data_IF_042787169800
#
_entry.id   IF_042787169800
#
_cell.length_a   1.000
_cell.length_b   1.000
_cell.length_c   1.000
_cell.angle_alpha   90.00
_cell.angle_beta   90.00
_cell.angle_gamma   90.00
#
_symmetry.space_group_name_H-M   'P 1'
#
loop_
_entity.id
_entity.type
_entity.pdbx_description
1 polymer ?
#
# COMPACT_ATOMS: atom_id res chain seq x y z
N UNK A 1 14.90 20.86 4.38
CA UNK A 1 13.51 19.82 4.31
C UNK A 1 13.34 19.49 3.42
N UNK A 2 13.79 18.17 2.35
CA UNK A 2 13.86 17.87 1.16
C UNK A 2 13.25 17.10 1.03
N UNK A 3 12.44 17.30 -0.19
CA UNK A 3 11.85 15.98 -1.24
C UNK A 3 12.57 14.97 -1.45
N UNK A 4 12.32 13.83 -2.16
CA UNK A 4 11.37 12.64 -1.45
C UNK A 4 11.30 12.67 0.12
N UNK A 5 9.90 12.51 0.21
CA UNK A 5 9.83 11.69 1.63
C UNK A 5 10.46 10.51 2.15
N UNK A 6 11.16 9.87 1.52
CA UNK A 6 12.28 9.05 2.14
C UNK A 6 12.70 8.35 0.79
N UNK A 7 13.97 8.13 1.37
CA UNK A 7 14.97 7.31 0.36
C UNK A 7 14.54 5.51 -0.25
N UNK A 8 14.44 5.31 -1.54
CA UNK A 8 13.62 3.75 -1.62
C UNK A 8 15.04 2.47 -1.38
N UNK A 9 16.28 3.20 -1.38
CA UNK A 9 17.13 3.08 -1.18
C UNK A 9 17.09 2.10 0.57
N UNK A 10 16.66 3.36 1.43
CA UNK A 10 16.74 3.41 2.94
C UNK A 10 15.44 2.78 3.67
N UNK A 11 14.48 2.23 2.70
CA UNK A 11 13.37 1.35 2.84
C UNK A 11 13.36 0.08 2.84
N UNK A 12 13.33 -0.97 3.51
CA UNK A 12 13.33 -2.59 3.37
C UNK A 12 11.94 -3.30 2.89
N UNK A 13 11.06 -2.29 3.19
CA UNK A 13 9.64 -3.11 2.44
C UNK A 13 9.47 -2.86 1.13
N UNK A 14 10.18 -2.00 0.29
CA UNK A 14 9.75 -1.65 -1.33
C UNK A 14 10.38 -2.66 -2.21
N UNK A 15 9.37 -3.19 -2.99
CA UNK A 15 9.39 -4.46 -3.60
C UNK A 15 10.77 -3.94 -5.15
N UNK A 16 11.45 -5.02 -5.51
CA UNK A 16 12.35 -4.90 -6.69
C UNK A 16 11.36 -3.47 -7.66
N UNK A 17 10.57 -4.45 -7.91
CA UNK A 17 9.71 -3.26 -9.23
C UNK A 17 9.45 -1.87 -8.89
N UNK A 18 9.82 -1.36 -7.47
CA UNK A 18 8.87 -0.34 -7.64
C UNK A 18 10.84 0.37 -7.40
N UNK A 19 11.47 -0.27 -7.53
CA UNK A 19 12.74 0.31 -7.21
C UNK A 19 13.73 1.00 -8.23
N UNK A 20 13.12 1.91 -8.95
CA UNK A 20 13.35 2.80 -9.63
C UNK A 20 15.08 2.70 -9.90
N UNK A 21 15.53 3.66 -8.87
CA UNK A 21 16.89 4.23 -9.20
C UNK A 21 17.91 3.02 -8.74
N UNK A 22 17.66 1.94 -8.27
CA UNK A 22 18.47 0.57 -7.59
C UNK A 22 18.36 -0.08 -9.11
N UNK A 23 17.23 -0.18 -9.83
CA UNK A 23 17.37 -0.51 -11.39
C UNK A 23 17.42 0.24 -12.50
N UNK A 24 18.26 1.36 -12.22
CA UNK A 24 19.58 1.73 -13.04
C UNK A 24 18.42 3.44 -14.05
N UNK A 25 17.27 3.66 -13.48
CA UNK A 25 16.72 5.02 -13.71
C UNK A 25 17.65 6.00 -13.05
N UNK A 26 18.48 6.81 -13.99
CA UNK A 26 19.34 7.88 -13.32
C UNK A 26 18.30 9.37 -12.92
N UNK A 27 17.45 9.34 -13.67
CA UNK A 27 17.03 10.94 -13.48
C UNK A 27 16.45 11.03 -11.82
N UNK A 28 16.74 12.36 -11.21
CA UNK A 28 15.90 11.94 -9.64
C UNK A 28 14.69 13.19 -9.96
N UNK A 29 14.57 14.12 -10.93
CA UNK A 29 13.66 15.04 -10.64
C UNK A 29 12.10 14.79 -10.63
N UNK A 30 11.60 13.58 -11.08
CA UNK A 30 10.16 12.90 -10.98
C UNK A 30 10.25 12.80 -9.09
N UNK A 31 11.20 12.56 -8.44
CA UNK A 31 10.85 12.37 -6.97
C UNK A 31 10.36 13.75 -6.82
N UNK A 32 10.61 15.21 -6.18
CA UNK A 32 10.70 16.37 -6.38
C UNK A 32 9.02 16.74 -6.85
N UNK A 33 8.13 16.35 -7.42
CA UNK A 33 7.07 17.01 -7.43
C UNK A 33 6.37 16.74 -6.30
N UNK A 34 5.77 17.87 -5.78
CA UNK A 34 4.35 17.52 -4.67
C UNK A 34 3.22 17.88 -5.66
N UNK A 35 1.90 17.51 -5.11
CA UNK A 35 0.79 17.79 -5.85
C UNK A 35 0.26 19.39 -4.78
N UNK A 36 -0.13 19.84 -5.67
CA UNK A 36 -0.89 21.46 -4.78
C UNK A 36 -2.38 21.55 -4.66
N UNK A 37 -3.06 21.98 -4.15
CA UNK A 37 -4.78 21.84 -4.72
C UNK A 37 -4.59 23.50 -4.92
N UNK A 38 -5.83 23.72 -5.87
CA UNK A 38 -5.86 25.05 -6.62
C UNK A 38 -6.37 25.91 -5.12
N UNK A 39 -7.42 25.60 -3.86
CA UNK A 39 -7.27 26.15 -3.10
C UNK A 39 -7.05 26.24 -1.81
N UNK A 40 -6.08 25.28 -1.55
CA UNK A 40 -5.50 25.30 -0.03
C UNK A 40 -4.18 24.74 -0.35
N UNK A 41 -3.19 24.78 0.91
CA UNK A 41 -2.03 24.53 1.10
C UNK A 41 -2.03 22.75 1.87
N UNK A 42 -1.84 21.81 1.23
CA UNK A 42 -1.85 20.81 1.88
C UNK A 42 -0.80 20.73 3.24
N UNK A 43 -0.86 20.17 4.66
CA UNK A 43 0.20 20.56 5.50
C UNK A 43 1.15 19.18 4.70
N UNK A 44 2.39 19.64 5.07
CA UNK A 44 3.39 18.75 5.30
C UNK A 44 3.08 17.38 6.13
N UNK A 45 3.29 16.46 5.21
CA UNK A 45 3.14 14.94 6.03
C UNK A 45 3.84 14.65 6.67
N UNK A 46 3.92 14.51 8.81
CA UNK A 46 4.45 13.94 9.31
C UNK A 46 4.51 12.74 9.48
N UNK A 47 5.28 12.14 9.23
CA UNK A 47 4.95 10.47 9.92
C UNK A 47 4.70 9.90 11.38
N UNK A 48 5.97 11.05 11.90
CA UNK A 48 5.63 10.73 13.92
C UNK A 48 4.17 10.63 14.30
N UNK A 49 3.87 12.35 13.37
CA UNK A 49 2.83 12.49 13.96
C UNK A 49 1.49 11.66 13.74
N UNK A 50 1.64 11.04 12.73
CA UNK A 50 0.53 9.80 12.50
C UNK A 50 1.03 8.62 13.40
N UNK A 51 2.00 8.06 12.79
CA UNK A 51 2.31 7.17 14.31
C UNK A 51 1.88 7.14 15.60
N UNK A 52 1.86 8.58 16.38
CA UNK A 52 1.67 9.01 17.41
C UNK A 52 -0.19 8.79 17.62
N UNK A 53 -1.07 9.53 16.71
CA UNK A 53 -2.22 9.47 16.16
C UNK A 53 -2.80 8.09 16.41
N UNK A 54 -1.98 7.45 15.37
CA UNK A 54 -2.92 6.13 15.00
C UNK A 54 -2.10 4.78 16.21
N UNK A 55 -1.83 5.61 17.13
CA UNK A 55 -1.23 4.48 18.03
C UNK A 55 -2.57 3.07 18.23
N UNK A 56 -1.60 1.88 18.13
CA UNK A 56 -2.74 0.64 18.26
C UNK A 56 -4.20 0.58 17.30
N UNK A 57 -3.41 1.04 15.94
CA UNK A 57 -4.79 1.17 15.44
C UNK A 57 -4.81 0.01 13.98
N UNK A 58 -5.13 -0.36 13.05
CA UNK A 58 -5.06 -1.23 11.85
C UNK A 58 -5.73 -0.38 10.61
N UNK A 59 -4.61 -0.08 9.75
CA UNK A 59 -4.79 0.17 8.24
C UNK A 59 -4.80 -0.71 7.30
N UNK A 60 -6.02 -1.08 6.58
CA UNK A 60 -6.21 -1.98 5.61
C UNK A 60 -6.13 -1.71 4.22
N UNK A 61 -5.23 -1.58 3.34
CA UNK A 61 -5.40 -1.17 2.22
C UNK A 61 -6.18 -2.77 1.39
N UNK A 62 -6.82 -2.66 0.64
CA UNK A 62 -7.58 -3.93 -0.19
C UNK A 62 -7.74 -3.51 -1.69
N UNK A 63 -7.08 -4.10 -2.36
CA UNK A 63 -7.31 -3.92 -4.41
C UNK A 63 -5.90 -4.96 -5.01
N UNK A 64 -5.56 -4.69 -6.09
CA UNK A 64 -4.93 -4.63 -6.55
C UNK A 64 -3.09 -4.19 -6.41
N UNK A 65 -2.43 -3.99 -7.45
CA UNK A 65 -1.05 -4.10 -7.68
C UNK A 65 -1.01 -2.27 -6.99
N UNK A 66 -1.79 -1.68 -7.50
CA UNK A 66 -1.42 0.16 -6.75
C UNK A 66 -1.73 0.20 -5.59
N UNK A 67 -2.64 -0.90 -5.33
CA UNK A 67 -3.14 -0.74 -3.46
C UNK A 67 -1.87 -1.05 -2.66
N UNK A 68 -0.93 -2.12 -3.50
CA UNK A 68 0.11 -2.33 -2.98
C UNK A 68 1.13 -1.34 -2.82
N UNK A 69 1.33 -0.83 -4.35
CA UNK A 69 2.08 0.44 -4.36
C UNK A 69 1.95 1.21 -3.40
N UNK A 70 0.91 1.84 -3.37
CA UNK A 70 0.00 3.10 -2.16
C UNK A 70 0.34 2.52 -0.60
N UNK A 71 0.53 1.02 -0.39
CA UNK A 71 0.75 0.78 0.84
C UNK A 71 2.31 0.35 1.22
N UNK A 72 3.17 0.00 0.05
CA UNK A 72 4.54 0.29 0.36
C UNK A 72 5.24 1.60 0.23
N UNK A 73 4.49 2.59 -0.31
CA UNK A 73 4.91 4.45 -0.26
C UNK A 73 4.19 4.73 1.18
N UNK A 74 3.15 4.37 2.24
CA UNK A 74 2.91 4.34 3.02
C UNK A 74 3.90 4.35 4.11
N UNK A 75 4.13 2.63 4.20
CA UNK A 75 5.08 2.08 5.29
C UNK A 75 6.46 2.92 5.29
N UNK A 76 7.32 2.91 4.06
CA UNK A 76 8.21 3.67 3.85
C UNK A 76 8.61 5.18 4.12
N UNK A 77 7.36 5.64 4.12
CA UNK A 77 7.01 7.22 4.62
C UNK A 77 7.31 7.26 6.24
N UNK A 78 6.55 6.22 6.80
CA UNK A 78 6.74 5.72 8.63
C UNK A 78 8.13 5.62 8.64
N UNK A 79 8.72 4.40 8.22
CA UNK A 79 9.81 4.37 8.13
C UNK A 79 11.18 5.52 8.69
N UNK A 80 11.00 5.63 7.41
CA UNK A 80 11.52 6.94 7.91
C UNK A 80 11.47 8.12 8.18
N UNK A 81 10.12 8.54 8.63
CA UNK A 81 10.20 9.23 10.18
C UNK A 81 10.53 8.84 11.28
N UNK A 82 10.40 7.29 11.48
CA UNK A 82 10.99 6.74 12.68
C UNK A 82 11.88 6.06 12.21
N UNK A 83 13.03 5.58 12.27
CA UNK A 83 13.73 4.92 12.03
C UNK A 83 14.25 4.10 13.32
N UNK A 84 14.54 4.41 14.00
CA UNK A 84 14.82 3.64 15.25
C UNK A 84 13.77 2.46 15.99
N UNK A 85 12.31 2.64 15.27
CA UNK A 85 11.27 2.18 16.00
C UNK A 85 11.48 1.03 15.21
N UNK A 86 11.01 0.09 16.00
CA UNK A 86 10.66 -1.47 15.94
C UNK A 86 9.69 -1.69 15.02
N UNK A 87 10.14 -2.54 13.66
CA UNK A 87 9.57 -2.87 13.06
C UNK A 87 9.07 -4.54 13.17
N UNK A 88 8.15 -5.28 13.06
CA UNK A 88 8.13 -6.49 12.00
C UNK A 88 7.18 -6.85 10.94
N UNK A 89 7.52 -7.39 9.97
CA UNK A 89 6.95 -7.42 8.51
C UNK A 89 6.57 -8.93 8.43
N UNK A 90 5.53 -8.93 8.10
CA UNK A 90 4.81 -10.53 7.45
C UNK A 90 4.80 -10.08 6.06
N UNK A 91 5.34 -11.15 4.99
CA UNK A 91 4.87 -11.06 3.94
C UNK A 91 3.88 -12.64 3.78
N UNK A 92 3.15 -12.21 3.22
CA UNK A 92 1.83 -13.19 2.72
C UNK A 92 0.95 -12.87 1.58
N UNK A 93 0.44 -14.27 1.11
CA UNK A 93 -0.94 -13.94 -0.07
C UNK A 93 -2.41 -14.68 0.96
N UNK A 94 -3.53 -13.67 1.05
CA UNK A 94 -3.86 -12.54 0.71
C UNK A 94 -2.64 -11.47 0.88
N UNK A 95 -2.48 -11.54 2.55
CA UNK A 95 -2.22 -10.32 3.43
C UNK A 95 -0.52 -10.65 3.66
N UNK A 96 -0.25 -8.90 3.74
CA UNK A 96 1.51 -8.52 3.77
C UNK A 96 0.88 -7.35 4.87
N UNK A 97 1.66 -7.53 5.78
CA UNK A 97 1.48 -6.41 7.20
C UNK A 97 3.17 -5.88 7.31
N UNK A 98 2.84 -4.99 8.09
CA UNK A 98 4.04 -3.85 8.82
C UNK A 98 3.56 -3.35 9.78
N UNK A 99 4.09 -3.82 11.05
CA UNK A 99 3.79 -3.78 12.23
C UNK A 99 5.26 -2.83 12.72
N UNK A 100 4.49 -1.69 13.18
CA UNK A 100 5.40 -0.26 14.07
C UNK A 100 4.95 -0.72 15.56
N UNK A 101 6.08 -1.75 16.02
CA UNK A 101 5.73 -2.16 17.49
C UNK A 101 5.93 -0.59 18.99
N UNK A 102 6.52 -0.20 18.48
CA UNK A 102 6.75 1.00 19.58
C UNK A 102 5.56 1.57 19.56
N UNK A 103 4.53 1.96 18.63
CA UNK A 103 3.09 2.60 18.26
C UNK A 103 1.97 1.28 18.07
N UNK A 104 2.32 -0.08 18.01
CA UNK A 104 1.58 -0.76 18.05
C UNK A 104 -0.08 -0.52 16.71
N UNK A 105 0.93 0.27 15.51
CA UNK A 105 0.61 0.50 14.61
C UNK A 105 0.71 -0.52 13.55
N UNK A 106 -0.72 -1.05 13.11
CA UNK A 106 -0.36 -2.52 12.11
C UNK A 106 -0.90 -1.75 10.52
N UNK A 107 -0.05 -1.68 9.50
CA UNK A 107 -0.42 -1.19 8.01
C UNK A 107 -0.50 -2.05 6.97
N UNK A 108 -1.75 -2.64 6.65
CA UNK A 108 -1.33 -4.14 5.84
C UNK A 108 -2.18 -3.63 4.33
N UNK A 109 -1.79 -4.96 3.61
CA UNK A 109 -2.28 -4.77 2.42
C UNK A 109 -2.77 -6.36 1.87
N UNK A 110 -4.26 -6.33 1.58
CA UNK A 110 -4.75 -7.54 0.99
C UNK A 110 -4.93 -7.53 -0.55
N UNK A 111 -4.50 -8.59 -1.41
CA UNK A 111 -4.93 -8.51 -2.45
C UNK A 111 -6.05 -9.40 -2.58
N UNK A 112 -6.88 -8.34 -3.65
CA UNK A 112 -8.24 -8.29 -3.68
C UNK A 112 -8.44 -7.52 -5.34
N UNK A 113 -7.95 -8.45 -6.35
CA UNK A 113 -7.80 -7.67 -7.51
C UNK A 113 -8.96 -6.96 -7.88
N UNK A 114 -10.04 -7.62 -7.95
CA UNK A 114 -11.52 -7.12 -8.35
C UNK A 114 -12.36 -6.85 -7.23
N UNK A 115 -12.21 -6.75 -6.04
CA UNK A 115 -12.56 -6.61 -5.03
C UNK A 115 -13.98 -7.71 -4.88
N UNK A 116 -14.70 -8.11 -5.53
CA UNK A 116 -15.59 -9.43 -5.69
C UNK A 116 -14.86 -10.71 -5.35
N UNK A 117 -15.63 -12.10 -5.25
CA UNK A 117 -14.93 -13.22 -5.45
C UNK A 117 -14.97 -13.42 -6.71
N UNK A 118 -13.99 -14.06 -6.55
CA UNK A 118 -13.50 -15.17 -8.03
C UNK A 118 -13.40 -16.83 -7.45
N UNK A 119 -14.33 -17.19 -8.54
CA UNK A 119 -14.52 -18.79 -8.17
C UNK A 119 -14.35 -19.31 -9.68
N UNK A 120 -13.91 -20.64 -9.61
CA UNK A 120 -13.97 -21.50 -10.96
C UNK A 120 -15.17 -22.15 -11.10
N UNK A 121 -15.59 -21.61 -12.10
CA UNK A 121 -17.03 -22.64 -13.04
C UNK A 121 -16.21 -23.79 -13.96
N UNK A 122 -17.41 -24.13 -14.99
CA UNK A 122 -17.30 -25.34 -15.78
C UNK A 122 -16.29 -24.09 -17.18
N UNK A 123 -16.91 -22.88 -17.32
CA UNK A 123 -16.33 -22.15 -18.05
C UNK A 123 -14.66 -21.60 -17.74
N UNK A 124 -14.16 -21.53 -17.07
CA UNK A 124 -13.19 -21.06 -16.45
C UNK A 124 -13.22 -20.39 -15.29
N UNK A 125 -12.98 -19.41 -15.43
CA UNK A 125 -12.52 -18.17 -13.54
C UNK A 125 -14.15 -17.34 -14.09
N UNK A 126 -14.66 -17.11 -12.95
CA UNK A 126 -15.90 -16.47 -13.09
C UNK A 126 -15.69 -15.25 -11.91
N UNK A 127 -16.01 -14.29 -12.24
CA UNK A 127 -16.30 -13.07 -11.30
C UNK A 127 -17.57 -12.84 -10.96
N UNK A 128 -18.09 -13.30 -9.54
CA UNK A 128 -19.16 -13.16 -8.75
C UNK A 128 -19.55 -11.61 -8.17
N UNK A 129 -19.87 -10.85 -9.00
CA UNK A 129 -20.33 -9.31 -8.78
C UNK A 129 -21.18 -9.44 -7.58
N UNK A 130 -22.15 -9.98 -6.97
CA UNK A 130 -22.89 -10.04 -6.23
C UNK A 130 -22.56 -10.72 -4.80
N UNK A 131 -20.95 -11.17 -4.52
CA UNK A 131 -20.07 -11.52 -3.89
C UNK A 131 -19.11 -11.21 -3.07
N UNK A 132 -18.56 -11.10 -2.10
CA UNK A 132 -17.09 -10.54 -1.18
C UNK A 132 -17.16 -11.11 -0.15
N UNK A 133 -15.84 -12.09 -0.13
CA UNK A 133 -15.28 -12.42 1.07
C UNK A 133 -14.74 -11.08 1.46
N UNK A 134 -14.77 -11.28 2.55
CA UNK A 134 -14.22 -9.63 3.32
C UNK A 134 -14.11 -10.08 4.66
N UNK A 135 -13.76 -11.39 5.29
CA UNK A 135 -14.23 -11.65 6.80
C UNK A 135 -12.48 -10.83 7.18
N UNK A 136 -11.56 -11.18 6.37
CA UNK A 136 -10.17 -10.40 6.71
C UNK A 136 -9.94 -9.01 7.14
N UNK A 137 -11.32 -8.27 6.51
CA UNK A 137 -11.23 -6.51 6.40
C UNK A 137 -11.80 -6.18 8.12
N UNK A 138 -12.50 -7.25 9.19
CA UNK A 138 -13.26 -6.93 9.91
C UNK A 138 -12.12 -6.49 11.15
N UNK A 139 -12.77 -5.56 11.76
CA UNK A 139 -12.09 -4.98 13.27
C UNK A 139 -10.57 -4.48 12.75
N UNK A 140 -10.44 -4.31 11.38
CA UNK A 140 -9.59 -2.64 10.87
C UNK A 140 -10.51 -1.00 11.13
N UNK A 141 -9.52 -0.33 11.59
CA UNK A 141 -9.85 0.65 12.37
C UNK A 141 -10.02 2.13 10.57
N UNK A 142 -9.09 1.40 9.85
CA UNK A 142 -9.29 2.32 8.29
C UNK A 142 -8.70 1.40 7.09
N UNK A 143 -10.38 1.06 6.03
CA UNK A 143 -9.87 0.98 5.06
C UNK A 143 -9.54 1.39 3.94
N UNK A 144 -8.86 0.92 2.88
CA UNK A 144 -8.35 1.95 1.83
C UNK A 144 -8.86 0.65 0.85
N UNK A 145 -10.12 1.11 -0.37
CA UNK A 145 -10.16 0.31 -1.21
C UNK A 145 -9.67 0.73 -2.65
N UNK A 146 -9.24 0.06 -3.27
CA UNK A 146 -9.14 0.64 -5.21
C UNK A 146 -9.15 -0.67 -5.55
N UNK A 147 -9.83 -0.90 -6.76
CA UNK A 147 -9.78 -1.73 -7.99
C UNK A 147 -9.78 -1.38 -9.53
N UNK A 148 -8.78 -1.07 -10.21
CA UNK A 148 -8.86 -0.54 -11.78
C UNK A 148 -8.11 -1.39 -12.29
N UNK A 149 -6.99 -1.86 -12.22
CA UNK A 149 -6.15 -1.88 -13.02
C UNK A 149 -6.36 -3.49 -13.98
N UNK A 150 -7.02 -4.18 -13.29
CA UNK A 150 -7.47 -5.44 -13.91
C UNK A 150 -8.63 -5.32 -14.91
N UNK A 151 -9.27 -4.55 -14.55
CA UNK A 151 -10.84 -4.83 -15.15
C UNK A 151 -10.52 -4.28 -16.68
N UNK A 152 -9.63 -3.71 -17.37
CA UNK A 152 -8.91 -3.60 -18.92
C UNK A 152 -8.21 -4.65 -19.07
N UNK A 153 -8.20 -5.44 -18.87
CA UNK A 153 -7.23 -6.42 -19.41
C UNK A 153 -8.35 -7.68 -19.47
N UNK A 154 -8.54 -8.97 -20.92
CA UNK A 154 -8.76 -9.38 -21.12
C UNK A 154 -8.14 -11.03 -21.15
N UNK A 155 -8.93 -12.06 -21.53
CA UNK A 155 -7.59 -12.93 -21.84
C UNK A 155 -6.78 -13.90 -20.94
N UNK A 156 -5.69 -13.89 -22.11
CA UNK A 156 -4.57 -14.66 -20.77
C UNK A 156 -4.04 -13.76 -19.78
N UNK A 157 -4.29 -12.23 -19.97
CA UNK A 157 -3.92 -11.31 -19.34
C UNK A 157 -4.53 -10.74 -18.19
N UNK A 158 -5.74 -11.64 -17.74
CA UNK A 158 -6.22 -11.34 -16.80
C UNK A 158 -5.22 -12.23 -15.37
N UNK A 159 -5.37 -11.78 -14.23
CA UNK A 159 -4.56 -12.49 -13.19
C UNK A 159 -5.21 -14.10 -13.08
#
# INVERSE_FOLDING_TARGET
DALPMYDAAGCPFVEPEFDCQKYGRPDKLYLKYRWRPASCELPRFDGRDLLSRWKGKKVLFVGDSISLNQWESLVCMLHAAAPASRTSYSRGNPVSTVTFQDYGLSVAYYRSTYLVDIVEESIGRVLKLDSISGDAWLGTDMLVFNTWHWWTHTGKDQP
#
